data_IF_538446583243
#
_entry.id   IF_538446583243
#
_cell.length_a   1.000
_cell.length_b   1.000
_cell.length_c   1.000
_cell.angle_alpha   90.00
_cell.angle_beta   90.00
_cell.angle_gamma   90.00
#
_symmetry.space_group_name_H-M   'P 1'
#
loop_
_entity.id
_entity.type
_entity.pdbx_description
1 polymer ?
#
# COMPACT_ATOMS: atom_id res chain seq x y z
N UNK A 1 0.12 10.25 5.52
CA UNK A 1 0.44 9.71 4.00
C UNK A 1 1.21 10.19 3.35
N UNK A 2 2.10 10.57 2.64
CA UNK A 2 2.37 10.98 1.24
C UNK A 2 2.22 10.61 0.18
N UNK A 3 2.21 11.02 -1.54
CA UNK A 3 1.87 10.05 -2.04
C UNK A 3 2.40 10.25 -3.42
N UNK A 4 2.36 9.44 -4.49
CA UNK A 4 3.05 9.99 -5.63
C UNK A 4 2.01 10.42 -6.84
N UNK A 5 0.98 11.14 -6.21
CA UNK A 5 -0.35 11.51 -7.36
C UNK A 5 0.77 12.69 -8.29
N UNK A 6 0.37 12.50 -9.61
CA UNK A 6 1.22 13.76 -10.28
C UNK A 6 0.24 14.76 -10.82
N UNK A 7 -0.44 15.73 -9.37
CA UNK A 7 -1.06 16.38 -8.99
C UNK A 7 -0.47 18.12 -9.36
N UNK A 8 0.95 17.93 -9.07
CA UNK A 8 1.90 19.11 -9.04
C UNK A 8 2.09 19.79 -9.98
N UNK A 9 2.24 21.08 -10.06
CA UNK A 9 2.01 22.35 -11.37
C UNK A 9 3.94 22.32 -11.53
N UNK A 10 4.25 22.79 -10.73
CA UNK A 10 6.25 22.77 -10.60
C UNK A 10 6.39 21.42 -10.39
N UNK A 11 7.60 22.13 -11.27
CA UNK A 11 8.78 20.56 -10.91
C UNK A 11 9.48 20.90 -9.60
N UNK A 12 9.55 19.91 -8.62
CA UNK A 12 10.23 19.99 -7.18
C UNK A 12 11.62 19.82 -7.58
N UNK A 13 12.00 20.81 -6.33
CA UNK A 13 13.61 21.20 -6.26
C UNK A 13 14.93 20.16 -6.57
N UNK A 14 14.59 18.86 -6.39
CA UNK A 14 15.31 17.53 -6.25
C UNK A 14 15.29 16.93 -7.42
N UNK A 15 14.33 16.99 -8.31
CA UNK A 15 13.60 16.27 -9.30
C UNK A 15 14.78 17.11 -10.75
N UNK A 16 15.15 15.92 -11.54
CA UNK A 16 15.55 16.38 -12.59
C UNK A 16 14.64 16.53 -14.28
N UNK A 17 13.43 15.67 -13.63
CA UNK A 17 12.34 15.86 -14.94
C UNK A 17 11.42 16.45 -14.40
N UNK A 18 10.49 17.43 -15.67
CA UNK A 18 9.14 17.49 -14.40
C UNK A 18 8.00 16.16 -14.35
N UNK A 19 8.44 14.84 -14.88
CA UNK A 19 7.67 13.76 -14.81
C UNK A 19 8.73 13.36 -13.53
N UNK A 20 8.14 12.74 -12.31
CA UNK A 20 9.14 11.89 -11.29
C UNK A 20 9.36 10.68 -11.90
N UNK A 21 9.89 9.77 -12.12
CA UNK A 21 10.05 8.89 -12.41
C UNK A 21 11.52 8.21 -11.67
N UNK A 22 11.90 6.66 -11.07
CA UNK A 22 13.08 5.98 -10.66
C UNK A 22 13.70 6.75 -9.79
N UNK A 23 15.18 7.65 -9.64
CA UNK A 23 15.79 8.06 -8.49
C UNK A 23 15.22 9.33 -7.98
N UNK A 24 14.11 10.32 -8.78
CA UNK A 24 13.77 11.11 -7.99
C UNK A 24 12.38 10.88 -7.37
N UNK A 25 12.06 9.49 -7.63
CA UNK A 25 11.09 8.93 -6.96
C UNK A 25 11.36 8.62 -5.19
N UNK A 26 12.57 7.99 -5.78
CA UNK A 26 13.80 7.98 -4.20
C UNK A 26 13.79 8.79 -3.15
N UNK A 27 14.42 9.64 -4.11
CA UNK A 27 14.23 11.23 -3.34
C UNK A 27 13.41 12.28 -2.90
N UNK A 28 11.95 12.20 -3.42
CA UNK A 28 10.65 12.28 -2.70
C UNK A 28 10.36 11.19 -1.79
N UNK A 29 10.64 10.18 -1.67
CA UNK A 29 9.93 9.34 -0.81
C UNK A 29 11.28 9.68 0.44
N UNK A 30 12.35 10.16 0.63
CA UNK A 30 12.86 10.43 1.39
C UNK A 30 12.85 12.09 1.80
N UNK A 31 12.58 12.56 0.92
CA UNK A 31 12.03 14.29 1.40
C UNK A 31 11.16 13.92 1.82
N UNK A 32 9.28 13.50 1.57
CA UNK A 32 8.64 13.20 2.57
C UNK A 32 8.77 12.81 4.34
N UNK A 33 9.72 12.03 4.42
CA UNK A 33 9.69 11.12 5.40
C UNK A 33 10.62 12.47 6.49
N UNK A 34 12.02 12.95 5.82
CA UNK A 34 13.05 13.42 6.34
C UNK A 34 12.99 15.19 6.61
N UNK A 35 12.23 15.68 5.79
CA UNK A 35 12.06 17.30 6.06
C UNK A 35 9.96 17.34 5.94
N UNK A 36 9.09 17.04 5.72
CA UNK A 36 8.31 17.31 5.30
C UNK A 36 7.56 16.10 6.91
N UNK A 37 8.62 15.50 7.37
CA UNK A 37 7.86 14.53 8.21
C UNK A 37 6.88 13.56 8.07
N UNK A 38 6.63 13.23 7.46
CA UNK A 38 5.54 12.24 7.11
C UNK A 38 5.83 11.11 7.55
N UNK A 39 5.02 10.03 8.33
CA UNK A 39 4.72 8.76 8.74
C UNK A 39 5.19 7.72 7.74
N UNK A 40 4.47 8.13 6.29
CA UNK A 40 4.19 7.19 5.86
C UNK A 40 4.51 7.62 4.45
N UNK A 41 4.96 6.65 3.79
CA UNK A 41 5.13 7.06 1.92
C UNK A 41 4.38 6.45 1.14
N UNK A 42 3.13 6.40 0.61
CA UNK A 42 3.24 5.20 -0.59
C UNK A 42 4.09 5.36 -1.67
N UNK A 43 4.26 4.18 -2.00
CA UNK A 43 4.91 3.51 -3.62
C UNK A 43 3.73 3.21 -4.32
N UNK A 44 3.63 3.87 -5.59
CA UNK A 44 2.54 3.30 -6.48
C UNK A 44 3.38 2.58 -7.27
N UNK A 45 2.67 1.43 -7.42
CA UNK A 45 2.97 0.44 -8.40
C UNK A 45 2.10 0.15 -9.63
N UNK A 46 0.82 0.75 -9.44
CA UNK A 46 -0.21 0.60 -10.38
C UNK A 46 -0.23 0.89 -12.17
N UNK A 47 0.18 2.38 -12.07
CA UNK A 47 0.40 3.27 -13.13
C UNK A 47 1.55 3.79 -13.78
N UNK A 48 2.43 2.58 -12.79
CA UNK A 48 4.22 3.26 -13.18
C UNK A 48 5.03 2.13 -14.01
N UNK A 49 5.98 2.74 -14.47
CA UNK A 49 7.58 1.67 -14.14
C UNK A 49 7.92 1.59 -13.05
N UNK A 50 7.86 0.64 -12.16
CA UNK A 50 8.13 0.60 -10.64
C UNK A 50 9.35 -0.03 -10.55
N UNK A 51 10.09 0.97 -9.19
CA UNK A 51 11.38 0.75 -9.84
C UNK A 51 11.49 -0.38 -8.06
N UNK A 52 11.24 -1.95 -7.86
CA UNK A 52 11.19 -2.79 -6.55
C UNK A 52 12.42 -2.19 -6.22
N UNK A 53 13.75 -1.97 -6.19
CA UNK A 53 15.05 -1.54 -5.73
C UNK A 53 14.42 -0.15 -4.44
N UNK A 54 13.36 0.35 -4.28
CA UNK A 54 13.47 1.18 -3.42
C UNK A 54 13.70 1.24 -2.23
N UNK A 55 13.99 0.34 -1.34
CA UNK A 55 14.23 -0.28 0.03
C UNK A 55 15.72 -0.35 -0.26
N UNK A 56 16.28 -0.70 -1.09
CA UNK A 56 17.62 -0.71 -1.35
C UNK A 56 18.28 0.37 -1.11
N UNK A 57 17.55 1.12 -2.35
CA UNK A 57 18.39 2.70 -2.19
C UNK A 57 17.81 3.49 -1.47
N UNK A 58 16.97 3.34 -0.84
CA UNK A 58 16.55 4.45 0.18
C UNK A 58 17.76 4.23 1.71
N UNK A 59 17.68 2.52 1.67
CA UNK A 59 18.65 2.17 2.81
C UNK A 59 20.63 2.76 2.71
N UNK A 60 20.50 2.34 1.40
CA UNK A 60 21.57 2.62 1.26
C UNK A 60 22.57 4.11 1.02
N UNK A 61 21.00 4.80 -0.12
CA UNK A 61 21.64 6.26 -0.14
C UNK A 61 21.32 7.02 1.00
N UNK A 62 20.76 7.20 2.09
CA UNK A 62 20.48 7.93 3.01
C UNK A 62 20.55 7.21 4.41
N UNK A 63 21.33 6.27 4.47
CA UNK A 63 21.75 5.64 5.53
C UNK A 63 22.16 6.04 6.45
N UNK A 64 22.54 7.27 6.86
CA UNK A 64 22.27 8.27 8.59
C UNK A 64 21.09 8.52 9.06
N UNK A 65 20.27 8.51 7.91
CA UNK A 65 18.86 8.78 8.27
C UNK A 65 18.00 7.58 8.80
N UNK A 66 18.03 6.34 8.20
CA UNK A 66 17.66 5.29 8.46
C UNK A 66 18.22 4.65 9.81
N UNK A 67 19.30 5.12 10.15
CA UNK A 67 19.91 4.32 11.21
C UNK A 67 19.28 4.89 12.65
N UNK A 68 18.83 5.95 12.78
CA UNK A 68 17.96 6.64 13.33
C UNK A 68 16.42 6.91 13.53
N UNK A 69 15.51 6.04 12.00
CA UNK A 69 14.31 6.17 12.40
C UNK A 69 14.16 4.58 10.85
N UNK A 70 13.50 3.93 11.82
CA UNK A 70 13.86 2.30 11.27
C UNK A 70 12.14 2.44 10.26
N UNK A 71 12.95 1.81 8.75
CA UNK A 71 11.81 1.48 7.39
C UNK A 71 10.95 0.68 7.87
N UNK A 72 9.35 0.23 8.12
CA UNK A 72 8.71 -0.50 8.57
C UNK A 72 8.36 -0.59 10.09
N UNK A 73 9.35 0.67 10.99
CA UNK A 73 9.18 1.00 12.42
C UNK A 73 8.41 2.82 12.46
N UNK A 74 9.58 3.34 12.40
CA UNK A 74 9.27 4.56 12.54
C UNK A 74 8.58 5.21 11.58
N UNK A 75 8.95 4.63 9.83
CA UNK A 75 8.52 5.23 9.46
C UNK A 75 8.14 4.37 8.41
N UNK A 76 6.79 4.33 7.49
CA UNK A 76 5.93 3.09 7.01
C UNK A 76 5.86 3.60 5.14
N UNK A 77 6.61 2.26 4.92
CA UNK A 77 6.66 2.35 3.11
C UNK A 77 5.46 1.68 2.28
N UNK A 78 4.47 2.29 1.95
CA UNK A 78 3.00 1.02 1.98
C UNK A 78 3.09 0.97 0.45
N UNK A 79 2.77 -0.16 -0.49
CA UNK A 79 2.67 -0.22 -2.14
C UNK A 79 1.44 -0.37 -2.50
N UNK A 80 1.09 0.68 -3.62
CA UNK A 80 -0.38 0.47 -4.58
C UNK A 80 -0.01 -0.58 -5.27
N UNK A 81 -0.66 -1.56 -5.19
CA UNK A 81 -0.69 -2.83 -6.22
C UNK A 81 -1.63 -2.55 -7.48
N UNK A 82 -1.48 -3.20 -8.74
CA UNK A 82 -2.44 -3.50 -9.74
C UNK A 82 -3.42 -3.89 -9.13
N UNK A 83 -4.98 -4.02 -9.69
CA UNK A 83 -5.83 -4.68 -9.54
C UNK A 83 -6.23 -5.85 -10.68
N UNK A 84 -5.60 -7.29 -10.58
CA UNK A 84 -5.52 -7.67 -12.09
C UNK A 84 -7.17 -8.00 -12.56
N UNK A 85 -8.48 -7.98 -11.16
CA UNK A 85 -9.75 -7.83 -11.96
C UNK A 85 -9.99 -7.18 -12.78
N UNK A 86 -9.24 -6.04 -13.05
CA UNK A 86 -9.22 -4.59 -13.63
C UNK A 86 -8.59 -4.63 -15.00
N UNK A 87 -7.19 -4.29 -14.54
CA UNK A 87 -5.89 -4.23 -15.72
C UNK A 87 -5.61 -5.41 -15.49
N UNK A 88 -5.83 -5.63 -16.20
CA UNK A 88 -5.48 -7.07 -17.24
C UNK A 88 -4.05 -7.11 -17.56
N UNK A 89 -3.88 -5.60 -18.33
CA UNK A 89 -2.23 -6.18 -18.76
C UNK A 89 -0.86 -5.60 -17.49
N UNK A 90 -1.45 -5.02 -16.41
CA UNK A 90 -0.53 -4.88 -15.55
C UNK A 90 -0.50 -5.83 -14.77
N UNK A 91 -1.64 -7.15 -14.69
CA UNK A 91 -2.00 -8.37 -13.63
C UNK A 91 -0.90 -9.11 -13.26
N UNK A 92 0.63 -8.81 -14.30
CA UNK A 92 1.36 -9.73 -13.88
C UNK A 92 2.79 -8.77 -13.00
N UNK A 93 2.05 -7.43 -13.20
CA UNK A 93 3.08 -6.50 -11.79
C UNK A 93 2.82 -6.98 -10.64
N UNK A 94 1.63 -6.91 -10.48
CA UNK A 94 1.38 -7.64 -9.19
C UNK A 94 2.25 -8.59 -8.58
N UNK A 95 2.22 -9.68 -9.29
CA UNK A 95 3.73 -10.71 -8.91
C UNK A 95 4.51 -10.44 -9.05
N UNK A 96 5.48 -9.36 -9.43
CA UNK A 96 6.37 -8.95 -9.30
C UNK A 96 6.57 -7.86 -8.36
N UNK A 97 5.77 -7.15 -8.08
CA UNK A 97 5.79 -6.19 -6.59
C UNK A 97 5.65 -7.21 -5.30
N UNK A 98 4.78 -8.24 -5.03
CA UNK A 98 4.44 -8.44 -4.45
C UNK A 98 5.95 -9.92 -4.06
N UNK A 99 6.43 -10.17 -5.27
CA UNK A 99 7.53 -11.12 -4.79
C UNK A 99 8.75 -9.96 -4.40
N UNK A 100 8.67 -8.88 -4.38
CA UNK A 100 9.86 -7.79 -3.79
C UNK A 100 9.77 -7.78 -2.70
N UNK A 101 8.80 -8.00 -1.80
CA UNK A 101 8.42 -8.21 -0.51
C UNK A 101 9.71 -8.70 0.63
N UNK A 102 9.97 -10.04 0.00
CA UNK A 102 10.97 -11.35 1.05
C UNK A 102 12.38 -10.53 0.49
N UNK A 103 12.52 -9.58 -0.67
CA UNK A 103 13.90 -9.35 -0.84
C UNK A 103 14.26 -7.96 -0.08
N UNK A 104 13.13 -6.98 0.02
CA UNK A 104 13.33 -5.79 0.58
C UNK A 104 13.26 -6.12 2.32
N UNK A 105 12.70 -7.20 2.81
CA UNK A 105 12.89 -8.32 3.88
C UNK A 105 14.80 -7.92 4.41
N UNK A 106 15.06 -8.92 3.34
CA UNK A 106 16.27 -9.39 3.49
C UNK A 106 16.95 -8.14 3.68
N UNK A 107 17.06 -7.53 3.05
CA UNK A 107 17.55 -5.82 2.75
C UNK A 107 17.60 -5.18 4.02
N UNK A 108 16.41 -5.03 4.43
CA UNK A 108 16.15 -4.50 6.15
C UNK A 108 17.13 -4.98 7.16
N UNK A 109 16.89 -6.58 7.19
CA UNK A 109 17.53 -7.51 7.98
C UNK A 109 18.69 -7.30 7.93
N UNK A 110 19.68 -7.17 6.95
CA UNK A 110 20.87 -6.83 6.58
C UNK A 110 21.34 -5.85 7.07
N UNK A 111 20.58 -4.78 6.69
CA UNK A 111 21.03 -3.67 7.10
C UNK A 111 21.01 -3.02 8.48
N UNK A 112 19.63 -3.15 9.47
CA UNK A 112 19.69 -3.27 10.74
C UNK A 112 19.98 -4.44 11.94
N UNK A 113 20.42 -5.92 11.08
CA UNK A 113 20.35 -6.55 11.94
C UNK A 113 19.17 -6.92 13.08
N UNK A 114 18.08 -6.90 12.50
CA UNK A 114 16.66 -7.04 13.30
C UNK A 114 15.13 -7.39 11.82
N UNK A 115 14.98 -8.20 12.53
CA UNK A 115 13.28 -8.67 11.67
C UNK A 115 12.35 -7.66 11.59
N UNK A 116 12.60 -6.14 10.88
CA UNK A 116 11.97 -5.81 10.92
C UNK A 116 11.27 -5.29 8.80
N UNK A 117 10.57 -5.94 8.52
CA UNK A 117 9.91 -5.78 7.21
C UNK A 117 9.93 -4.40 6.76
N UNK A 118 10.88 -3.78 5.76
CA UNK A 118 10.51 -2.14 5.52
C UNK A 118 8.75 -2.49 4.78
N UNK A 119 8.82 -3.18 4.32
CA UNK A 119 7.39 -2.87 3.51
C UNK A 119 6.40 -4.49 3.98
N UNK A 120 4.97 -4.08 4.78
CA UNK A 120 4.36 -5.15 5.32
C UNK A 120 2.66 -4.97 5.25
N UNK A 121 2.47 -3.93 4.04
CA UNK A 121 1.04 -3.74 3.89
C UNK A 121 1.28 -3.12 2.34
N UNK A 122 -0.11 -3.81 1.45
CA UNK A 122 -0.10 -3.50 0.39
C UNK A 122 -1.84 -2.61 0.17
N UNK A 123 -1.74 -1.82 -0.56
CA UNK A 123 -2.97 -1.20 -1.13
C UNK A 123 -3.49 -1.68 -2.38
N UNK A 124 -4.50 -1.97 -2.54
CA UNK A 124 -5.74 -2.97 -3.67
C UNK A 124 -6.34 -1.75 -4.04
N UNK A 125 -6.45 -1.15 -5.58
CA UNK A 125 -7.10 -0.24 -6.21
C UNK A 125 -8.63 -0.85 -6.39
N UNK A 126 -9.71 0.09 -6.98
CA UNK A 126 -10.63 0.27 -7.98
C UNK A 126 -11.76 -1.81 -6.98
N UNK A 127 -11.45 -1.77 -5.61
CA UNK A 127 -11.65 -2.79 -5.38
C UNK A 127 -13.54 -3.02 -5.32
N UNK A 128 -14.37 -3.77 -5.57
CA UNK A 128 -15.47 -3.75 -5.71
C UNK A 128 -16.08 -4.96 -4.62
N UNK A 129 -15.47 -5.92 -4.38
CA UNK A 129 -15.73 -7.09 -3.81
C UNK A 129 -14.61 -7.55 -2.79
N UNK A 130 -14.68 -8.32 -1.69
CA UNK A 130 -13.99 -8.93 -0.38
C UNK A 130 -13.18 -9.49 -1.61
N UNK A 131 -13.62 -10.67 -2.65
CA UNK A 131 -12.34 -11.35 -3.41
C UNK A 131 -11.15 -11.11 -3.78
N UNK A 132 -11.45 -9.60 -4.17
CA UNK A 132 -10.05 -9.23 -4.89
C UNK A 132 -9.10 -8.72 -3.62
N UNK A 133 -9.28 -8.45 -2.66
CA UNK A 133 -8.20 -8.44 -1.86
C UNK A 133 -7.91 -9.75 -0.84
N UNK A 134 -8.85 -10.64 -0.73
CA UNK A 134 -8.81 -11.93 -0.43
C UNK A 134 -7.61 -12.73 -1.31
N UNK A 135 -7.68 -12.54 -2.45
CA UNK A 135 -7.07 -13.42 -3.56
C UNK A 135 -5.58 -12.66 -3.23
N UNK A 136 -5.31 -11.24 -3.74
CA UNK A 136 -4.04 -11.00 -3.20
C UNK A 136 -3.07 -11.59 -2.09
N UNK A 137 -3.67 -11.58 -0.34
CA UNK A 137 -3.14 -11.86 0.50
C UNK A 137 -3.04 -13.24 0.02
N UNK A 138 -4.02 -14.36 -0.10
CA UNK A 138 -3.78 -15.75 -0.38
C UNK A 138 -2.84 -16.01 -1.50
N UNK A 139 -2.64 -15.08 -1.96
CA UNK A 139 -1.95 -15.11 -3.10
C UNK A 139 -0.33 -15.10 -2.51
N UNK A 140 0.07 -14.05 -1.82
CA UNK A 140 1.21 -13.41 -1.25
C UNK A 140 1.73 -15.30 -0.06
N UNK A 141 0.52 -15.10 0.73
CA UNK A 141 0.52 -16.66 2.01
C UNK A 141 1.00 -17.65 1.05
N UNK A 142 0.92 -18.27 -0.44
CA UNK A 142 0.99 -19.29 -0.49
C UNK A 142 2.01 -19.22 -1.52
N UNK A 143 2.04 -18.87 -2.24
CA UNK A 143 2.71 -18.62 -3.54
C UNK A 143 4.23 -18.13 -3.30
N UNK A 144 4.17 -16.71 -2.59
CA UNK A 144 5.42 -16.08 -2.18
C UNK A 144 5.79 -16.41 -1.41
N UNK A 145 5.56 -16.54 0.07
CA UNK A 145 5.86 -16.62 0.92
C UNK A 145 5.81 -18.33 1.38
N UNK A 146 5.22 -18.87 1.20
CA UNK A 146 4.73 -20.12 1.05
C UNK A 146 5.60 -21.59 0.42
N UNK A 147 5.86 -20.61 -0.88
CA UNK A 147 6.63 -21.22 -1.31
C UNK A 147 8.31 -21.90 -1.08
N UNK A 148 8.38 -21.30 0.22
CA UNK A 148 9.61 -21.47 1.04
C UNK A 148 10.00 -22.90 1.15
N UNK A 149 9.25 -23.74 1.61
CA UNK A 149 8.89 -25.11 1.94
C UNK A 149 8.47 -26.35 0.98
N UNK A 150 8.47 -25.55 -0.13
CA UNK A 150 8.36 -26.33 -1.20
C UNK A 150 10.00 -27.15 -1.77
N UNK A 151 9.87 -28.07 -2.38
CA UNK A 151 11.48 -28.70 -2.91
C UNK A 151 11.60 -27.78 -4.32
N UNK A 152 12.85 -27.70 -4.37
CA UNK A 152 13.37 -26.86 -5.86
C UNK A 152 13.03 -28.03 -6.86
N UNK A 153 13.29 -29.38 -6.93
CA UNK A 153 12.65 -30.42 -7.80
C UNK A 153 12.73 -31.67 -6.86
N UNK A 154 11.75 -32.52 -7.30
CA UNK A 154 11.32 -33.99 -6.63
C UNK A 154 12.34 -34.74 -5.96
N UNK A 155 12.06 -34.42 -4.66
CA UNK A 155 13.20 -35.34 -3.73
C UNK A 155 14.44 -34.15 -3.33
N UNK A 156 14.44 -32.94 -3.77
CA UNK A 156 15.38 -32.21 -3.43
C UNK A 156 15.31 -31.51 -2.29
N UNK A 157 16.54 -30.18 -1.96
CA UNK A 157 16.21 -29.11 -1.03
C UNK A 157 15.21 -28.46 -0.90
N UNK A 158 14.26 -27.63 -0.27
CA UNK A 158 13.53 -26.69 0.05
C UNK A 158 13.80 -25.37 -0.61
N UNK A 159 13.05 -24.47 -1.42
CA UNK A 159 13.97 -23.23 -1.58
C UNK A 159 14.41 -22.65 -0.73
N UNK A 160 13.75 -22.95 0.23
CA UNK A 160 14.11 -21.89 1.81
C UNK A 160 15.96 -22.13 2.00
N UNK A 161 15.85 -23.54 2.05
CA UNK A 161 17.53 -23.79 2.16
C UNK A 161 18.47 -23.89 1.40
N UNK A 162 17.55 -23.66 0.01
CA UNK A 162 18.30 -22.66 -1.31
C UNK A 162 18.85 -21.73 -1.19
N UNK A 163 18.09 -20.99 -0.92
CA UNK A 163 17.98 -18.86 -1.42
C UNK A 163 17.56 -18.24 0.17
N UNK A 164 17.42 -18.91 1.47
CA UNK A 164 17.01 -18.05 2.89
C UNK A 164 15.51 -18.24 2.65
N UNK A 165 14.85 -17.71 3.96
CA UNK A 165 13.39 -17.60 4.45
C UNK A 165 12.83 -16.28 3.54
N UNK A 166 11.66 -16.65 3.66
CA UNK A 166 10.90 -15.78 2.79
C UNK A 166 9.67 -14.87 4.19
N UNK A 167 10.43 -13.74 4.04
CA UNK A 167 9.91 -13.01 5.42
C UNK A 167 9.16 -11.21 4.85
N UNK A 168 8.38 -10.63 5.23
CA UNK A 168 7.15 -11.21 6.40
C UNK A 168 6.68 -12.47 5.93
N UNK A 169 6.05 -13.39 6.71
CA UNK A 169 5.02 -14.77 6.34
C UNK A 169 3.98 -14.29 6.01
N UNK A 170 3.40 -12.92 5.94
CA UNK A 170 2.20 -12.59 6.24
C UNK A 170 2.08 -11.09 5.43
N UNK A 171 1.21 -10.25 5.23
CA UNK A 171 1.42 -9.11 5.09
C UNK A 171 0.25 -8.50 4.82
N UNK A 172 -0.93 -7.08 5.43
CA UNK A 172 -1.93 -6.67 5.41
C UNK A 172 -2.32 -6.15 3.88
N UNK A 173 -3.58 -6.46 3.94
CA UNK A 173 -3.90 -5.63 2.28
C UNK A 173 -5.29 -5.16 2.81
N UNK A 174 -4.95 -3.50 2.36
CA UNK A 174 -6.05 -2.81 2.51
C UNK A 174 -6.76 -2.59 1.06
N UNK A 175 -7.98 -2.67 1.27
CA UNK A 175 -8.53 -2.01 -0.14
C UNK A 175 -8.44 -0.58 -0.11
N UNK A 176 -8.99 -0.04 -1.43
CA UNK A 176 -8.93 1.01 -2.09
C UNK A 176 -9.94 1.21 -2.85
N UNK A 177 -11.23 1.79 -2.28
CA UNK A 177 -12.57 1.58 -2.97
C UNK A 177 -12.61 3.39 -3.72
N UNK A 178 -13.46 3.35 -4.76
CA UNK A 178 -13.18 4.03 -5.77
C UNK A 178 -14.66 4.60 -6.26
N UNK A 179 -15.60 3.07 -6.59
CA UNK A 179 -17.24 4.13 -7.06
C UNK A 179 -17.59 4.08 -6.05
N UNK A 180 -19.27 4.39 -6.21
CA UNK A 180 -20.35 5.14 -5.01
C UNK A 180 -20.49 3.34 -4.97
N UNK A 181 -20.88 2.57 -5.54
CA UNK A 181 -21.87 1.13 -5.24
C UNK A 181 -20.50 0.32 -4.02
N UNK A 182 -19.69 0.54 -4.39
CA UNK A 182 -18.16 -0.09 -3.52
C UNK A 182 -17.96 0.43 -2.77
N UNK A 183 -17.84 1.83 -2.23
CA UNK A 183 -17.77 2.64 -1.45
C UNK A 183 -18.73 3.04 -0.51
N UNK A 184 -20.34 2.77 -0.79
CA UNK A 184 -21.27 2.63 0.13
C UNK A 184 -21.34 1.37 0.49
N UNK A 185 -21.35 0.22 -0.09
CA UNK A 185 -21.01 -1.05 0.50
C UNK A 185 -19.23 -1.51 1.47
N UNK A 186 -19.01 -0.72 1.98
CA UNK A 186 -17.65 -0.62 2.01
C UNK A 186 -17.63 -1.51 3.55
N UNK A 187 -18.39 -1.48 4.38
CA UNK A 187 -18.63 -2.00 5.60
C UNK A 187 -18.65 -3.43 5.31
N UNK A 188 -19.69 -4.08 4.31
CA UNK A 188 -20.33 -5.43 4.25
C UNK A 188 -18.83 -6.38 3.50
N UNK A 189 -18.02 -5.57 2.35
CA UNK A 189 -17.18 -6.07 1.54
C UNK A 189 -15.72 -6.47 2.71
N UNK A 190 -15.26 -5.49 3.42
CA UNK A 190 -14.62 -5.18 4.76
C UNK A 190 -14.78 -6.52 5.62
N UNK A 191 -16.12 -6.62 6.02
CA UNK A 191 -16.55 -7.56 7.27
C UNK A 191 -16.60 -8.86 5.96
N UNK A 192 -16.88 -9.16 5.10
CA UNK A 192 -16.53 -10.66 4.57
C UNK A 192 -14.92 -10.83 4.28
N UNK A 193 -14.32 -9.68 4.27
CA UNK A 193 -12.85 -9.85 3.68
C UNK A 193 -12.40 -10.59 5.71
N UNK A 194 -12.48 -9.08 6.65
CA UNK A 194 -11.55 -9.94 7.57
C UNK A 194 -12.12 -10.86 8.21
N UNK A 195 -13.80 -11.16 7.96
CA UNK A 195 -14.24 -12.90 8.31
C UNK A 195 -13.30 -13.89 7.82
N UNK A 196 -12.66 -13.90 6.51
CA UNK A 196 -12.47 -15.13 5.40
C UNK A 196 -11.09 -15.28 6.54
N UNK A 197 -10.30 -13.90 6.46
CA UNK A 197 -9.24 -13.89 6.83
C UNK A 197 -8.46 -13.62 8.04
N UNK A 198 -9.65 -13.97 8.83
CA UNK A 198 -9.67 -14.15 10.44
C UNK A 198 -8.70 -13.53 11.23
N UNK A 199 -8.96 -12.03 10.39
CA UNK A 199 -8.57 -10.83 11.05
C UNK A 199 -8.93 -10.28 12.33
N UNK A 200 -7.94 -9.59 13.46
CA UNK A 200 -8.78 -9.46 15.41
C UNK A 200 -8.13 -8.30 15.12
N UNK A 201 -6.88 -7.45 14.66
CA UNK A 201 -6.55 -6.79 15.60
C UNK A 201 -7.04 -5.77 14.83
N UNK A 202 -6.63 -5.20 13.93
CA UNK A 202 -7.22 -3.99 12.87
C UNK A 202 -7.45 -4.20 11.25
N UNK A 203 -7.73 -3.60 10.89
CA UNK A 203 -7.50 -3.08 8.93
C UNK A 203 -8.08 -1.74 8.90
N UNK A 204 -7.00 -1.52 7.94
CA UNK A 204 -7.30 -0.06 7.25
C UNK A 204 -8.01 -0.06 5.95
N UNK A 205 -8.63 0.50 5.71
CA UNK A 205 -10.18 1.09 4.57
C UNK A 205 -9.85 2.58 3.98
N UNK A 206 -9.31 2.49 2.63
CA UNK A 206 -8.85 3.51 1.94
C UNK A 206 -10.28 3.97 0.71
N UNK A 207 -10.70 4.85 1.69
CA UNK A 207 -11.75 5.90 0.44
C UNK A 207 -11.03 7.01 -0.38
N UNK A 208 -11.45 6.69 -1.87
CA UNK A 208 -11.38 7.48 -2.17
C UNK A 208 -12.19 9.00 -2.67
N UNK A 209 -11.48 9.99 -2.42
CA UNK A 209 -11.75 11.14 -2.86
C UNK A 209 -12.24 11.64 -4.12
N UNK A 210 -11.39 11.43 -5.11
CA UNK A 210 -10.92 12.06 -6.42
C UNK A 210 -11.79 11.23 -7.37
N UNK A 211 -11.63 10.23 -7.60
CA UNK A 211 -12.42 9.57 -8.89
C UNK A 211 -14.09 9.58 -8.64
N UNK A 212 -14.54 9.65 -7.39
CA UNK A 212 -16.04 9.44 -7.00
C UNK A 212 -16.70 10.77 -7.53
N UNK A 213 -15.38 12.31 -7.23
CA UNK A 213 -15.88 12.98 -7.14
C UNK A 213 -16.42 13.37 -9.11
N UNK A 214 -15.60 12.94 -9.30
CA UNK A 214 -15.23 13.20 -10.98
C UNK A 214 -16.52 12.34 -11.32
N UNK A 215 -16.61 11.28 -11.37
CA UNK A 215 -17.69 10.83 -11.67
C UNK A 215 -19.57 10.80 -11.14
N UNK A 216 -19.49 11.57 -9.87
CA UNK A 216 -20.40 11.85 -9.22
C UNK A 216 -20.82 13.04 -8.60
N UNK A 217 -19.92 14.01 -9.30
CA UNK A 217 -20.06 15.26 -8.23
C UNK A 217 -19.23 15.80 -7.25
N UNK A 218 -18.79 16.33 -6.55
CA UNK A 218 -18.03 16.54 -5.07
C UNK A 218 -19.03 16.57 -3.55
N UNK A 219 -19.70 16.83 -3.85
CA UNK A 219 -20.74 16.97 -2.85
C UNK A 219 -21.34 15.96 -2.78
N UNK A 220 -21.67 14.88 -3.71
CA UNK A 220 -22.28 13.11 -3.72
C UNK A 220 -21.01 12.79 -2.72
N UNK A 221 -19.97 12.78 -3.58
CA UNK A 221 -18.81 11.43 -2.65
C UNK A 221 -18.25 12.40 -1.56
N UNK A 222 -18.66 13.79 -0.94
CA UNK A 222 -18.54 13.40 0.57
C UNK A 222 -19.93 13.19 1.39
N UNK A 223 -20.59 13.15 0.96
CA UNK A 223 -21.94 12.19 1.16
C UNK A 223 -22.07 10.72 1.53
N UNK A 224 -21.56 10.22 0.49
CA UNK A 224 -21.01 8.41 -0.14
C UNK A 224 -19.49 8.63 1.27
N UNK A 225 -18.46 9.29 1.10
CA UNK A 225 -17.62 9.17 2.40
C UNK A 225 -18.63 9.15 3.50
N UNK A 226 -19.19 10.26 4.33
CA UNK A 226 -19.88 10.23 5.00
C UNK A 226 -20.87 9.11 6.01
N UNK A 227 -21.25 8.82 4.57
CA UNK A 227 -22.34 7.50 4.55
C UNK A 227 -20.89 6.25 4.87
N UNK A 228 -20.16 5.76 4.23
CA UNK A 228 -19.34 4.82 4.37
C UNK A 228 -18.22 4.88 5.66
N UNK A 229 -17.73 5.91 6.40
CA UNK A 229 -17.62 5.72 7.53
C UNK A 229 -18.26 5.62 8.85
N UNK A 230 -19.36 6.07 8.61
CA UNK A 230 -20.36 5.64 9.44
C UNK A 230 -20.27 4.58 9.80
N UNK A 231 -21.00 3.41 8.33
CA UNK A 231 -21.27 2.19 8.41
C UNK A 231 -20.45 1.31 8.46
N UNK A 232 -18.74 1.53 8.40
CA UNK A 232 -17.19 0.95 9.07
C UNK A 232 -17.18 1.49 10.50
N UNK A 233 -17.76 2.63 11.10
CA UNK A 233 -17.37 2.50 12.47
C UNK A 233 -18.81 1.48 12.97
N UNK A 234 -20.32 1.43 12.52
CA UNK A 234 -20.68 0.52 13.04
C UNK A 234 -20.30 -1.17 12.92
N UNK A 235 -19.66 -0.92 11.81
CA UNK A 235 -18.91 -2.52 11.81
C UNK A 235 -18.01 -2.45 13.00
N UNK A 236 -17.04 -1.79 12.84
CA UNK A 236 -16.01 -1.65 14.25
C UNK A 236 -17.03 -2.24 15.54
N UNK A 237 -18.28 -1.07 15.59
CA UNK A 237 -18.64 -1.68 17.15
C UNK A 237 -19.47 -3.29 16.87
N UNK A 238 -20.18 -3.89 16.20
CA UNK A 238 -20.23 -5.27 15.75
C UNK A 238 -19.18 -5.93 15.92
N UNK A 239 -17.87 -5.90 15.26
CA UNK A 239 -16.55 -6.69 15.67
C UNK A 239 -16.06 -6.71 16.39
N UNK A 240 -15.45 -5.62 17.23
CA UNK A 240 -14.49 -5.45 18.17
C UNK A 240 -12.99 -5.10 17.68
N UNK A 241 -13.29 -5.22 16.24
CA UNK A 241 -11.88 -4.86 15.32
C UNK A 241 -11.47 -3.12 15.13
N UNK A 242 -10.59 -2.89 15.35
CA UNK A 242 -10.12 -1.42 14.67
C UNK A 242 -10.37 -1.35 13.52
N UNK A 243 -11.23 -0.35 12.77
CA UNK A 243 -11.09 0.38 11.66
C UNK A 243 -10.36 1.18 11.30
N UNK A 244 -9.17 1.75 10.79
CA UNK A 244 -8.37 2.54 10.67
C UNK A 244 -8.36 3.24 9.32
N UNK A 245 -9.23 3.95 8.68
CA UNK A 245 -9.83 4.87 7.42
C UNK A 245 -9.00 5.62 6.94
N UNK A 246 -8.60 5.64 6.29
CA UNK A 246 -8.16 6.61 4.60
C UNK A 246 -8.36 7.20 4.20
N UNK A 247 -8.63 8.78 3.85
CA UNK A 247 -9.33 9.45 3.28
C UNK A 247 -8.11 10.13 1.88
N UNK A 248 -8.17 9.84 0.37
CA UNK A 248 -7.06 9.95 -0.35
C UNK A 248 -7.80 11.34 -1.32
N UNK A 249 -7.29 12.79 -0.44
CA UNK A 249 -7.65 13.79 -1.03
C UNK A 249 -6.76 14.28 -1.40
N UNK A 250 -6.97 15.22 -2.52
CA UNK A 250 -5.77 16.24 -3.45
C UNK A 250 -6.13 17.79 -2.74
N UNK A 251 -5.27 19.05 -2.86
CA UNK A 251 -5.02 20.02 -2.51
C UNK A 251 -6.41 21.04 -3.27
N UNK A 252 -7.13 20.68 -4.25
CA UNK A 252 -7.93 21.48 -4.99
C UNK A 252 -8.98 21.19 -4.57
N UNK A 253 -10.03 22.05 -3.74
CA UNK A 253 -11.70 22.00 -3.51
C UNK A 253 -12.69 20.38 -4.11
N UNK A 254 -12.22 20.28 -5.57
CA UNK A 254 -13.02 19.42 -6.29
C UNK A 254 -12.30 17.87 -5.42
N UNK A 255 -11.54 17.87 -5.11
CA UNK A 255 -10.66 16.66 -4.50
C UNK A 255 -10.00 16.43 -3.07
N UNK A 256 -10.44 17.17 -2.33
CA UNK A 256 -10.32 17.11 -1.00
C UNK A 256 -10.27 18.60 -0.15
N UNK A 257 -9.72 19.45 -1.30
CA UNK A 257 -9.25 20.86 -0.29
C UNK A 257 -8.41 20.70 0.78
N UNK A 258 -7.05 19.43 0.80
CA UNK A 258 -6.63 19.32 1.81
C UNK A 258 -5.04 20.14 1.77
N UNK A 259 -5.08 20.96 2.35
CA UNK A 259 -3.95 22.17 2.20
C UNK A 259 -3.45 22.62 3.57
N UNK A 260 -2.85 23.23 3.99
CA UNK A 260 -2.18 23.58 5.50
C UNK A 260 -3.07 24.99 6.36
N UNK A 261 -3.93 25.22 5.42
CA UNK A 261 -5.03 26.09 5.94
C UNK A 261 -6.52 25.47 6.33
N UNK A 262 -6.78 24.34 5.59
CA UNK A 262 -7.93 23.82 5.96
C UNK A 262 -7.29 22.49 6.82
N UNK A 263 -6.41 22.12 7.54
CA UNK A 263 -5.74 20.90 8.79
C UNK A 263 -5.91 21.44 9.63
#
# INVERSE_FOLDING_TARGET
>A
MCTQHPDNISQPFFAQNTVLAGDDEVKEAFYSFSHIGSDEQLWDCEGKEVDNFVVKKLLTSYEPYFRKHVLGKDKQLTIRVPNPSVEKNEAKVLLEVLESIPRSFDIGKAFYDHDIPPISEAFVPMVTCAEDVIRIKEYYKRFVAGKQVLPVTTGDITVREWIGTFAPADIRVTPLLEDKESMLNSAAIVEKYIQNQKIQDYQRVWLARSDPAINYSSTATVLIEKIALQRLNMLQEKTSIDFYPILGCGSAPFRGNLRPSTT
#
